data_IF_136496678714
#
_entry.id   IF_136496678714
#
_cell.length_a   1.000
_cell.length_b   1.000
_cell.length_c   1.000
_cell.angle_alpha   90.00
_cell.angle_beta   90.00
_cell.angle_gamma   90.00
#
_symmetry.space_group_name_H-M   'P 1'
#
loop_
_entity.id
_entity.type
_entity.pdbx_description
1 polymer ?
#
# COMPACT_ATOMS: atom_id res chain seq x y z
N UNK A 1 -71.57 -9.74 39.04
CA UNK A 1 -70.70 -9.36 38.09
C UNK A 1 -71.05 -8.94 36.79
N UNK A 2 -70.67 -7.98 36.44
CA UNK A 2 -71.00 -7.36 35.31
C UNK A 2 -70.75 -7.66 34.04
N UNK A 3 -71.44 -8.68 33.18
CA UNK A 3 -71.19 -8.79 31.79
C UNK A 3 -70.00 -8.07 30.89
N UNK A 4 -68.84 -8.12 30.31
CA UNK A 4 -67.98 -8.10 29.60
C UNK A 4 -68.37 -7.82 28.21
N UNK A 5 -69.46 -8.47 28.00
CA UNK A 5 -69.93 -8.25 26.94
C UNK A 5 -70.70 -7.53 26.33
N UNK A 6 -71.43 -6.53 27.10
CA UNK A 6 -72.18 -5.38 26.77
C UNK A 6 -71.53 -3.73 27.03
N UNK A 7 -70.55 -3.82 26.47
CA UNK A 7 -69.39 -2.55 26.52
C UNK A 7 -68.61 -1.84 25.07
N UNK A 8 -69.71 -0.80 25.17
CA UNK A 8 -69.09 -0.14 23.37
C UNK A 8 -67.90 -0.46 23.06
N UNK A 9 -67.67 -0.79 22.03
CA UNK A 9 -66.27 -0.96 21.40
C UNK A 9 -65.20 0.53 21.70
N UNK A 10 -65.73 1.48 21.29
CA UNK A 10 -65.12 3.09 21.53
C UNK A 10 -64.97 3.57 22.92
N UNK A 11 -65.38 2.93 23.98
CA UNK A 11 -64.89 3.55 24.86
C UNK A 11 -63.71 3.05 25.07
N UNK A 12 -63.18 1.39 24.54
CA UNK A 12 -61.82 0.45 24.76
C UNK A 12 -61.01 1.05 24.11
N UNK A 13 -61.18 1.98 23.10
CA UNK A 13 -60.35 2.64 22.25
C UNK A 13 -58.86 2.87 22.76
N UNK A 14 -57.46 2.35 22.02
CA UNK A 14 -56.30 2.22 22.27
C UNK A 14 -56.20 4.09 22.39
N UNK A 15 -55.56 4.59 23.71
CA UNK A 15 -55.09 5.81 23.27
C UNK A 15 -53.20 5.97 22.98
N UNK A 16 -53.66 6.73 21.61
CA UNK A 16 -51.61 6.66 21.29
C UNK A 16 -51.10 7.82 22.23
N UNK A 17 -49.26 7.46 22.44
CA UNK A 17 -48.97 8.60 23.20
C UNK A 17 -48.58 9.74 22.18
N UNK A 18 -48.11 11.03 22.44
CA UNK A 18 -47.24 11.83 21.99
C UNK A 18 -45.84 11.71 21.78
N UNK A 19 -45.36 12.53 20.98
CA UNK A 19 -44.15 12.23 20.08
C UNK A 19 -43.23 13.44 20.72
N UNK A 20 -41.83 13.75 20.69
CA UNK A 20 -41.23 14.81 21.35
C UNK A 20 -41.75 15.98 20.68
N UNK A 21 -41.97 17.19 20.54
CA UNK A 21 -41.84 18.42 20.16
C UNK A 21 -40.66 18.97 18.80
N UNK A 22 -41.03 19.13 17.67
CA UNK A 22 -39.99 18.75 17.22
C UNK A 22 -38.70 19.97 17.33
N UNK A 23 -38.94 20.76 17.35
CA UNK A 23 -38.29 22.52 18.12
C UNK A 23 -37.06 21.71 19.23
N UNK A 24 -37.77 20.48 20.15
CA UNK A 24 -37.18 20.04 21.34
C UNK A 24 -36.61 18.58 20.76
N UNK A 25 -36.73 18.09 19.36
CA UNK A 25 -36.13 16.93 18.69
C UNK A 25 -34.74 17.12 19.36
N UNK A 26 -33.34 17.51 19.39
CA UNK A 26 -32.85 17.47 19.67
C UNK A 26 -32.20 17.23 21.30
N UNK A 27 -33.07 16.97 21.66
CA UNK A 27 -32.70 16.23 23.40
C UNK A 27 -33.34 14.64 23.57
N UNK A 28 -33.38 14.31 22.50
CA UNK A 28 -33.58 12.97 22.12
C UNK A 28 -35.46 12.72 22.40
N UNK A 29 -35.78 11.50 22.92
CA UNK A 29 -37.23 10.84 23.26
C UNK A 29 -37.62 11.53 24.43
N UNK A 30 -39.18 11.99 23.99
CA UNK A 30 -39.94 12.55 25.42
C UNK A 30 -40.29 11.26 26.40
N UNK A 31 -39.37 11.28 27.51
CA UNK A 31 -39.45 9.86 28.56
C UNK A 31 -41.13 10.17 28.96
N UNK A 32 -41.38 8.51 28.81
CA UNK A 32 -43.18 8.99 29.66
C UNK A 32 -42.88 8.34 30.89
N UNK A 33 -44.27 7.68 31.84
CA UNK A 33 -44.10 7.64 32.98
C UNK A 33 -43.58 5.79 33.25
N UNK A 34 -43.57 5.14 31.96
CA UNK A 34 -42.97 3.81 31.64
C UNK A 34 -41.66 3.66 31.97
N UNK A 35 -40.97 4.85 31.21
CA UNK A 35 -39.60 4.58 30.88
C UNK A 35 -39.07 5.84 32.33
N UNK A 36 -40.04 6.30 32.84
CA UNK A 36 -39.56 6.67 34.10
C UNK A 36 -39.43 5.68 35.16
N UNK A 37 -40.01 4.69 35.22
CA UNK A 37 -40.31 3.66 36.23
C UNK A 37 -39.12 2.85 35.83
N UNK A 38 -38.84 2.42 34.76
CA UNK A 38 -37.58 1.51 34.42
C UNK A 38 -36.67 2.34 35.06
N UNK A 39 -35.86 3.85 34.50
CA UNK A 39 -34.60 4.40 34.94
C UNK A 39 -34.78 4.14 36.44
N UNK A 40 -35.60 4.55 37.34
CA UNK A 40 -36.00 4.66 38.75
C UNK A 40 -35.59 3.65 39.34
N UNK A 41 -36.14 2.30 38.83
CA UNK A 41 -35.80 1.05 38.89
C UNK A 41 -34.70 0.34 38.97
N UNK A 42 -33.89 1.24 38.13
CA UNK A 42 -32.30 1.01 37.47
C UNK A 42 -31.43 1.52 38.62
N UNK A 43 -31.40 2.78 38.37
CA UNK A 43 -30.90 3.80 39.85
C UNK A 43 -31.17 2.70 41.34
N UNK A 44 -32.02 2.99 41.75
CA UNK A 44 -32.39 2.25 42.70
C UNK A 44 -31.43 0.56 42.79
N UNK A 45 -31.82 0.18 42.15
CA UNK A 45 -30.86 -1.58 41.97
C UNK A 45 -29.62 -1.30 42.03
N UNK A 46 -28.36 -0.27 41.02
CA UNK A 46 -27.55 0.45 41.38
C UNK A 46 -27.04 0.99 42.47
N UNK A 47 -27.70 1.79 43.11
CA UNK A 47 -27.55 1.96 44.53
C UNK A 47 -27.82 1.34 45.49
N UNK A 48 -28.33 0.10 45.60
CA UNK A 48 -28.38 -0.89 46.73
C UNK A 48 -27.27 -1.96 46.36
N UNK A 49 -27.02 -1.87 45.23
CA UNK A 49 -25.20 -2.79 44.85
C UNK A 49 -24.54 -2.42 46.02
N UNK A 50 -24.14 -0.60 45.45
CA UNK A 50 -23.40 -0.21 45.48
C UNK A 50 -23.75 0.39 47.41
N UNK A 51 -24.40 0.06 47.61
CA UNK A 51 -24.61 0.09 49.35
C UNK A 51 -23.82 -1.07 50.06
N UNK A 52 -24.65 -2.10 49.45
CA UNK A 52 -23.84 -3.71 49.60
C UNK A 52 -22.51 -3.43 49.32
N UNK A 53 -21.95 -3.19 48.54
CA UNK A 53 -20.15 -3.06 48.30
C UNK A 53 -19.46 -2.16 49.15
N UNK A 54 -20.54 -1.23 49.54
CA UNK A 54 -19.35 -0.67 50.63
C UNK A 54 -19.67 -1.02 52.49
N UNK A 55 -20.90 -1.61 52.69
CA UNK A 55 -21.39 -2.02 53.75
C UNK A 55 -19.95 -3.76 53.72
N UNK A 56 -19.40 -4.61 52.77
CA UNK A 56 -18.42 -5.25 52.41
C UNK A 56 -17.05 -4.46 52.78
N UNK A 57 -16.70 -3.50 52.38
CA UNK A 57 -15.87 -2.46 52.06
C UNK A 57 -15.06 -2.23 53.63
N UNK A 58 -16.60 -2.05 54.36
CA UNK A 58 -16.59 -1.43 55.69
C UNK A 58 -16.21 -2.93 56.61
N UNK A 59 -16.90 -3.73 56.56
CA UNK A 59 -16.67 -5.12 57.12
C UNK A 59 -15.73 -5.80 56.57
N UNK A 60 -14.61 -5.55 55.63
CA UNK A 60 -13.29 -5.83 55.31
C UNK A 60 -12.45 -6.57 56.95
N UNK A 61 -12.20 -7.85 57.21
CA UNK A 61 -11.47 -8.56 57.93
C UNK A 61 -9.96 -8.31 57.50
N UNK A 62 -8.97 -7.09 58.14
CA UNK A 62 -7.48 -6.95 57.74
C UNK A 62 -6.50 -8.13 57.40
N UNK A 63 -6.80 -9.06 58.58
CA UNK A 63 -5.85 -10.65 58.43
C UNK A 63 -6.05 -11.20 57.26
N UNK A 64 -7.79 -11.12 56.56
CA UNK A 64 -7.98 -12.38 55.48
C UNK A 64 -7.23 -12.59 54.19
N UNK A 65 -6.86 -14.07 54.28
CA UNK A 65 -6.12 -14.73 53.58
C UNK A 65 -6.86 -15.66 52.73
N UNK A 66 -6.81 -15.26 51.54
CA UNK A 66 -7.39 -16.42 50.58
C UNK A 66 -6.11 -17.02 49.67
N UNK A 67 -6.10 -18.00 49.05
CA UNK A 67 -5.07 -18.74 48.33
C UNK A 67 -5.13 -18.25 47.01
N UNK A 68 -5.90 -17.03 46.43
CA UNK A 68 -6.55 -16.57 44.94
C UNK A 68 -5.40 -15.51 45.43
N UNK A 69 -5.11 -15.11 46.53
CA UNK A 69 -4.23 -13.81 46.95
C UNK A 69 -2.67 -14.35 46.26
N UNK A 70 -2.34 -15.37 46.54
CA UNK A 70 -0.81 -15.82 46.07
C UNK A 70 -0.24 -15.75 44.22
N UNK A 71 -1.75 -15.42 43.59
CA UNK A 71 -1.47 -15.34 41.86
C UNK A 71 -2.20 -14.19 41.29
N UNK A 72 -3.21 -13.58 42.30
CA UNK A 72 -3.26 -12.09 42.06
C UNK A 72 -2.75 -11.34 42.48
N UNK A 73 -2.68 -10.17 41.38
CA UNK A 73 -2.13 -9.12 41.45
C UNK A 73 -2.96 -7.82 41.51
N UNK A 74 -2.52 -6.84 42.65
CA UNK A 74 -3.30 -5.75 42.42
C UNK A 74 -2.18 -4.47 42.39
N UNK A 75 -2.91 -3.10 41.93
CA UNK A 75 -2.12 -1.85 41.54
C UNK A 75 -2.97 -1.13 42.78
N UNK A 76 -2.68 -0.18 43.08
CA UNK A 76 -3.72 1.01 43.52
C UNK A 76 -4.54 0.62 44.03
N UNK A 77 -4.88 -0.54 44.66
CA UNK A 77 -5.94 -1.24 45.03
C UNK A 77 -7.03 -1.88 44.11
N UNK A 78 -6.52 -1.79 42.90
CA UNK A 78 -7.57 -2.34 41.90
C UNK A 78 -7.16 -4.19 41.41
N UNK A 79 -7.52 -5.36 41.20
CA UNK A 79 -7.36 -6.41 41.25
C UNK A 79 -7.09 -6.26 39.45
N UNK A 80 -5.56 -6.73 39.26
CA UNK A 80 -5.15 -6.96 37.81
C UNK A 80 -5.07 -8.25 37.31
N UNK A 81 -6.14 -8.80 36.24
CA UNK A 81 -5.98 -9.55 35.32
C UNK A 81 -4.97 -10.21 34.66
N UNK A 82 -4.44 -11.10 34.38
CA UNK A 82 -3.21 -11.36 33.29
C UNK A 82 -4.16 -11.47 32.32
N UNK A 83 -3.80 -10.75 30.84
CA UNK A 83 -4.16 -11.31 29.48
C UNK A 83 -3.84 -12.19 28.76
N UNK A 84 -3.25 -12.77 29.44
CA UNK A 84 -2.14 -14.11 28.18
C UNK A 84 -0.89 -13.74 27.92
N UNK A 85 -0.43 -12.75 28.17
CA UNK A 85 1.05 -12.28 27.82
C UNK A 85 1.91 -12.95 28.52
N UNK A 86 2.90 -14.16 28.05
CA UNK A 86 4.09 -14.64 28.73
C UNK A 86 4.92 -14.19 28.72
N UNK A 87 6.16 -14.13 29.32
CA UNK A 87 6.98 -14.07 28.86
C UNK A 87 7.93 -15.29 28.10
N UNK A 88 8.12 -15.34 26.97
CA UNK A 88 8.44 -16.39 26.37
C UNK A 88 10.43 -16.65 26.54
N UNK A 89 11.06 -17.56 26.39
CA UNK A 89 11.83 -17.89 26.94
C UNK A 89 13.40 -17.27 25.56
N UNK A 90 14.62 -16.88 25.84
CA UNK A 90 15.03 -16.17 24.71
C UNK A 90 15.34 -17.33 23.56
N UNK A 91 15.61 -18.42 23.73
CA UNK A 91 15.79 -19.23 22.62
C UNK A 91 14.41 -19.89 21.62
N UNK A 92 13.22 -19.62 22.37
CA UNK A 92 12.06 -19.45 21.66
C UNK A 92 11.80 -18.27 20.99
N UNK A 93 12.06 -17.07 21.51
CA UNK A 93 12.40 -15.60 20.55
C UNK A 93 13.28 -15.73 19.60
N UNK A 94 14.57 -16.48 19.71
CA UNK A 94 15.63 -16.88 18.40
C UNK A 94 15.26 -17.47 17.28
N UNK A 95 14.33 -18.55 17.76
CA UNK A 95 13.73 -19.37 16.89
C UNK A 95 12.76 -18.33 16.35
N UNK A 96 11.78 -17.72 16.41
CA UNK A 96 10.33 -17.26 15.81
C UNK A 96 11.21 -15.91 15.28
N UNK A 97 12.29 -15.41 15.90
CA UNK A 97 12.91 -14.33 14.91
C UNK A 97 13.53 -14.57 13.92
N UNK A 98 14.34 -16.41 13.36
CA UNK A 98 14.77 -16.49 12.57
C UNK A 98 13.87 -16.89 11.91
N UNK A 99 13.13 -17.29 11.94
CA UNK A 99 11.18 -17.72 11.08
C UNK A 99 10.94 -16.47 10.19
N UNK A 100 11.18 -15.39 11.15
CA UNK A 100 10.60 -14.19 10.88
C UNK A 100 11.00 -13.25 9.38
N UNK A 101 12.49 -13.76 9.98
CA UNK A 101 13.23 -13.40 8.78
C UNK A 101 13.48 -14.06 7.22
N UNK A 102 13.75 -15.17 7.62
CA UNK A 102 13.12 -16.17 6.89
C UNK A 102 11.93 -15.59 5.79
N UNK A 103 11.00 -15.62 6.37
CA UNK A 103 9.85 -15.15 5.76
C UNK A 103 10.39 -14.26 5.01
N UNK A 104 10.63 -12.73 5.70
CA UNK A 104 10.73 -11.62 4.90
C UNK A 104 11.61 -12.03 3.74
N UNK A 105 12.83 -12.44 3.72
CA UNK A 105 13.74 -12.62 2.49
C UNK A 105 12.85 -13.44 1.53
N UNK A 106 12.06 -14.29 1.50
CA UNK A 106 11.52 -15.17 0.65
C UNK A 106 10.73 -13.96 -0.23
N UNK A 107 9.74 -12.75 0.64
CA UNK A 107 8.76 -11.96 0.17
C UNK A 107 9.80 -10.67 -0.62
N UNK A 108 10.86 -10.86 0.35
CA UNK A 108 12.24 -9.74 -0.73
C UNK A 108 11.84 -10.61 -2.36
N UNK A 109 12.69 -11.50 -1.98
CA UNK A 109 12.67 -11.81 -3.59
C UNK A 109 11.13 -12.86 -4.53
N UNK A 110 10.59 -12.35 -3.82
CA UNK A 110 9.37 -12.27 -4.49
C UNK A 110 9.00 -10.96 -5.17
N UNK A 111 9.14 -9.84 -4.69
CA UNK A 111 8.76 -8.75 -5.38
C UNK A 111 9.84 -8.41 -5.86
N UNK A 112 10.99 -8.35 -5.58
CA UNK A 112 12.50 -8.47 -6.63
C UNK A 112 11.71 -9.15 -8.05
N UNK A 113 11.49 -10.08 -8.53
CA UNK A 113 10.68 -10.99 -9.32
C UNK A 113 9.66 -10.39 -10.15
N UNK A 114 8.73 -9.76 -9.40
CA UNK A 114 7.89 -8.97 -9.70
C UNK A 114 8.43 -8.12 -10.78
N UNK A 115 9.07 -7.17 -9.99
CA UNK A 115 10.04 -5.91 -10.35
C UNK A 115 10.69 -5.82 -11.71
N UNK A 116 11.35 -7.32 -11.64
CA UNK A 116 12.17 -7.23 -13.03
C UNK A 116 11.03 -7.88 -13.78
N UNK A 117 10.15 -8.21 -13.38
CA UNK A 117 8.94 -8.64 -14.80
C UNK A 117 8.14 -7.56 -15.35
N UNK A 118 7.81 -6.60 -13.99
CA UNK A 118 7.12 -5.65 -14.64
C UNK A 118 8.21 -4.43 -15.21
N UNK A 119 9.80 -4.39 -14.87
CA UNK A 119 10.22 -3.48 -15.51
C UNK A 119 10.72 -4.13 -17.24
N UNK A 120 10.52 -4.80 -17.31
CA UNK A 120 10.78 -5.86 -19.02
C UNK A 120 9.16 -5.32 -19.35
N UNK A 121 8.58 -5.62 -18.85
CA UNK A 121 7.01 -5.09 -19.73
C UNK A 121 6.70 -3.97 -19.92
N UNK A 122 7.47 -2.92 -19.29
CA UNK A 122 7.37 -1.50 -19.39
C UNK A 122 8.07 -0.89 -20.26
N UNK A 123 9.30 -1.68 -20.33
CA UNK A 123 10.66 -1.38 -21.62
C UNK A 123 10.28 -1.87 -23.15
N UNK A 124 9.11 -3.24 -22.93
CA UNK A 124 8.09 -3.09 -24.41
C UNK A 124 7.15 -2.61 -24.41
N UNK A 125 6.91 -1.75 -23.71
CA UNK A 125 5.06 -0.86 -23.79
C UNK A 125 5.50 0.48 -23.57
N UNK A 126 6.95 1.08 -23.96
CA UNK A 126 7.78 2.13 -24.17
C UNK A 126 6.93 3.11 -25.41
N UNK A 127 6.23 4.18 -25.31
CA UNK A 127 5.89 5.08 -26.28
C UNK A 127 6.78 5.53 -27.02
N UNK A 128 6.31 5.55 -28.64
CA UNK A 128 7.09 6.11 -29.14
C UNK A 128 7.33 7.86 -29.07
N UNK A 129 8.23 8.72 -29.31
CA UNK A 129 8.37 9.94 -29.07
C UNK A 129 7.03 10.98 -29.59
N UNK A 130 6.12 10.80 -29.89
CA UNK A 130 5.19 11.21 -30.76
C UNK A 130 3.77 11.69 -29.48
N UNK A 131 3.90 12.93 -29.00
CA UNK A 131 3.21 13.43 -27.40
C UNK A 131 1.74 14.24 -28.14
N UNK A 132 0.88 14.25 -27.97
CA UNK A 132 -0.07 15.14 -27.88
C UNK A 132 -1.34 15.54 -27.10
N UNK A 133 -1.33 14.47 -25.49
CA UNK A 133 -2.40 14.42 -24.62
C UNK A 133 -1.76 15.05 -23.26
N UNK A 134 -2.04 16.03 -23.28
CA UNK A 134 -1.63 16.48 -21.07
C UNK A 134 -1.72 16.06 -20.28
N UNK A 135 -3.18 15.51 -19.89
CA UNK A 135 -4.10 15.11 -19.06
C UNK A 135 -2.97 14.13 -18.07
N UNK A 136 -2.89 12.82 -19.60
CA UNK A 136 -2.20 11.56 -19.04
C UNK A 136 -0.53 11.63 -18.57
N UNK A 137 -0.04 12.65 -18.88
CA UNK A 137 1.15 12.83 -18.28
C UNK A 137 1.53 13.28 -17.57
N UNK A 138 0.48 13.94 -16.69
CA UNK A 138 0.60 14.52 -15.26
C UNK A 138 0.74 13.39 -14.40
N UNK A 139 -0.07 12.59 -14.38
CA UNK A 139 -0.30 10.75 -13.47
C UNK A 139 1.34 10.17 -13.65
N UNK A 140 1.44 10.39 -14.86
CA UNK A 140 2.73 9.37 -15.49
C UNK A 140 3.82 9.87 -15.43
N UNK A 141 3.76 11.22 -14.79
CA UNK A 141 5.45 11.92 -14.32
C UNK A 141 5.22 12.18 -12.85
N UNK A 142 3.89 12.04 -12.02
CA UNK A 142 3.89 11.40 -11.08
C UNK A 142 4.29 10.36 -10.31
N UNK A 143 3.63 9.11 -10.68
CA UNK A 143 4.70 8.07 -10.74
C UNK A 143 6.29 7.91 -11.06
N UNK A 144 6.33 8.47 -11.92
CA UNK A 144 7.94 8.57 -12.71
C UNK A 144 8.67 9.51 -11.94
N UNK A 145 7.88 10.42 -10.98
CA UNK A 145 8.90 10.68 -9.92
C UNK A 145 8.90 9.89 -8.60
N UNK A 146 7.67 9.34 -8.17
CA UNK A 146 7.97 8.61 -7.43
C UNK A 146 9.34 7.75 -7.41
N UNK A 147 9.14 6.86 -8.81
CA UNK A 147 10.53 6.09 -9.50
C UNK A 147 11.48 6.41 -8.85
N UNK A 148 12.07 7.85 -9.48
CA UNK A 148 13.08 8.82 -9.32
C UNK A 148 13.43 9.26 -8.17
N UNK A 149 12.69 9.04 -7.00
CA UNK A 149 12.51 9.34 -5.44
C UNK A 149 13.26 7.57 -4.90
N UNK A 150 13.15 7.06 -5.61
CA UNK A 150 13.37 5.74 -5.57
C UNK A 150 14.53 4.62 -6.15
N UNK A 151 15.21 5.72 -6.59
CA UNK A 151 16.32 5.37 -7.65
C UNK A 151 16.59 5.09 -8.43
N UNK A 152 15.38 4.58 -9.09
CA UNK A 152 15.47 4.26 -10.70
C UNK A 152 14.58 5.26 -11.78
N UNK A 153 15.49 5.57 -12.21
CA UNK A 153 15.82 6.39 -13.53
C UNK A 153 15.25 4.92 -14.53
N UNK A 154 13.82 4.93 -14.80
CA UNK A 154 13.19 4.60 -15.74
C UNK A 154 13.51 6.09 -16.56
N UNK A 155 14.54 5.29 -17.48
CA UNK A 155 15.40 6.71 -18.47
C UNK A 155 14.17 6.78 -19.71
N UNK A 156 12.81 7.16 -20.03
CA UNK A 156 12.48 8.18 -21.52
C UNK A 156 13.64 8.71 -21.99
N UNK A 157 14.53 8.18 -22.33
CA UNK A 157 15.67 8.67 -23.71
C UNK A 157 16.61 9.64 -23.59
N UNK A 158 16.88 10.21 -22.15
CA UNK A 158 18.05 11.37 -21.68
C UNK A 158 18.96 10.89 -20.58
N UNK A 159 19.96 9.73 -20.30
CA UNK A 159 20.59 10.37 -19.89
C UNK A 159 22.26 10.04 -20.39
N UNK A 160 23.03 10.98 -21.02
CA UNK A 160 24.11 11.36 -21.71
C UNK A 160 25.32 11.26 -21.53
N UNK A 161 25.91 10.27 -21.11
CA UNK A 161 27.79 9.65 -21.02
C UNK A 161 28.27 10.66 -22.13
N UNK A 162 28.80 11.78 -21.37
CA UNK A 162 30.09 12.32 -22.61
C UNK A 162 31.34 11.74 -21.81
N UNK A 163 31.62 10.41 -22.80
CA UNK A 163 32.64 10.24 -23.00
C UNK A 163 33.44 10.94 -24.25
N UNK A 164 34.43 11.91 -23.87
CA UNK A 164 35.38 12.46 -25.24
C UNK A 164 36.21 11.25 -25.84
N UNK A 165 35.80 11.43 -27.26
CA UNK A 165 36.29 10.73 -28.47
C UNK A 165 36.10 11.28 -29.61
N UNK A 166 36.89 11.76 -30.45
CA UNK A 166 36.20 12.52 -31.88
C UNK A 166 35.66 11.21 -32.93
N UNK A 167 34.40 11.35 -32.85
CA UNK A 167 33.59 10.35 -34.27
C UNK A 167 33.41 9.30 -33.67
N UNK A 168 31.96 9.13 -33.37
CA UNK A 168 31.24 8.23 -33.06
C UNK A 168 29.90 8.66 -33.49
N UNK A 169 29.16 7.65 -34.63
CA UNK A 169 27.64 8.11 -35.03
C UNK A 169 26.46 8.30 -33.96
N UNK A 170 25.04 9.44 -33.63
CA UNK A 170 24.46 9.60 -33.24
C UNK A 170 24.26 7.98 -32.47
N UNK A 171 24.01 8.23 -30.85
CA UNK A 171 23.78 7.05 -30.00
C UNK A 171 22.64 6.85 -30.15
N UNK A 172 21.27 7.24 -30.93
CA UNK A 172 20.08 7.36 -30.48
C UNK A 172 19.43 7.57 -31.62
N UNK A 173 18.20 6.66 -32.50
CA UNK A 173 17.49 7.04 -33.29
C UNK A 173 18.13 5.78 -34.60
N UNK A 174 16.70 5.74 -35.90
CA UNK A 174 17.18 4.87 -36.51
C UNK A 174 17.64 5.41 -37.40
N UNK A 175 19.32 5.87 -37.92
CA UNK A 175 20.09 6.26 -39.07
C UNK A 175 19.64 6.00 -40.08
N UNK A 176 19.53 6.77 -41.36
CA UNK A 176 18.91 6.52 -42.24
C UNK A 176 20.12 7.59 -43.10
N UNK A 177 20.49 6.32 -43.92
CA UNK A 177 21.97 6.51 -44.66
C UNK A 177 21.73 7.03 -45.98
N UNK A 178 22.28 7.95 -46.49
CA UNK A 178 21.53 8.40 -47.77
C UNK A 178 22.71 8.82 -48.69
N UNK A 179 22.77 8.79 -50.30
CA UNK A 179 23.81 8.71 -51.22
C UNK A 179 24.27 9.88 -51.58
N UNK A 180 22.64 11.08 -52.00
CA UNK A 180 22.68 12.05 -52.92
C UNK A 180 22.39 13.40 -51.44
N UNK A 181 22.97 14.51 -51.59
CA UNK A 181 22.31 15.29 -50.82
C UNK A 181 21.00 15.84 -50.84
N UNK A 182 20.75 15.74 -52.46
CA UNK A 182 19.27 15.91 -52.56
C UNK A 182 18.51 15.57 -52.00
N UNK A 183 18.77 13.92 -51.84
CA UNK A 183 17.62 13.13 -51.31
C UNK A 183 17.71 13.43 -50.20
N UNK A 184 18.37 13.78 -49.03
CA UNK A 184 18.91 13.94 -47.47
C UNK A 184 17.36 15.11 -47.52
N UNK A 185 17.61 15.84 -48.58
CA UNK A 185 17.15 17.29 -48.65
C UNK A 185 15.35 16.96 -49.16
N UNK A 186 14.96 15.87 -49.56
CA UNK A 186 13.78 15.48 -49.47
C UNK A 186 13.19 14.40 -48.79
N UNK A 187 14.07 13.90 -48.43
CA UNK A 187 14.04 12.68 -47.00
C UNK A 187 12.78 13.30 -45.83
N UNK A 188 11.74 13.51 -46.02
CA UNK A 188 10.34 14.04 -45.37
C UNK A 188 9.41 14.69 -45.86
N UNK A 189 9.51 14.98 -47.11
CA UNK A 189 8.99 15.71 -48.09
C UNK A 189 7.72 15.08 -49.12
N UNK A 190 8.58 13.54 -49.33
CA UNK A 190 7.62 12.55 -50.12
C UNK A 190 6.56 11.61 -49.25
N UNK A 191 6.66 12.08 -47.77
CA UNK A 191 5.78 11.67 -46.89
C UNK A 191 4.37 12.58 -47.72
N UNK A 192 4.19 13.66 -47.83
CA UNK A 192 2.97 14.88 -47.50
C UNK A 192 2.34 14.14 -49.21
N UNK A 193 2.99 14.24 -49.80
CA UNK A 193 2.02 13.95 -51.36
C UNK A 193 1.81 12.15 -51.96
N UNK A 194 2.02 11.65 -50.64
CA UNK A 194 1.06 10.21 -50.90
C UNK A 194 -0.16 10.26 -50.24
N UNK A 195 -0.61 11.27 -49.18
CA UNK A 195 -1.85 10.86 -48.56
C UNK A 195 -3.00 11.41 -49.64
N UNK A 196 -2.86 12.03 -50.67
CA UNK A 196 -3.91 12.15 -51.90
C UNK A 196 -3.50 10.99 -52.88
N UNK A 197 -3.04 9.78 -52.98
CA UNK A 197 -3.44 9.26 -53.99
C UNK A 197 -3.11 7.79 -52.66
N UNK A 198 -4.77 7.05 -52.83
CA UNK A 198 -4.39 5.76 -51.74
C UNK A 198 -3.81 4.69 -52.31
N UNK A 199 -2.15 4.31 -52.22
CA UNK A 199 -1.41 3.40 -52.50
C UNK A 199 -1.43 2.78 -51.30
N UNK A 200 -1.38 1.65 -51.81
CA UNK A 200 -1.44 0.19 -51.08
C UNK A 200 0.20 0.60 -50.03
N UNK A 201 0.19 0.78 -49.27
CA UNK A 201 0.96 0.82 -48.40
C UNK A 201 2.10 -0.72 -48.60
N UNK A 202 3.31 -1.01 -49.33
CA UNK A 202 3.91 -2.44 -48.89
C UNK A 202 4.27 -2.33 -47.65
N UNK A 203 3.56 -3.55 -46.88
CA UNK A 203 3.59 -4.05 -45.78
C UNK A 203 4.81 -4.71 -45.37
N UNK A 204 6.25 -3.85 -44.64
CA UNK A 204 7.49 -4.13 -44.36
C UNK A 204 7.86 -5.24 -43.83
N UNK A 205 8.00 -6.44 -44.59
CA UNK A 205 8.49 -7.50 -43.58
C UNK A 205 9.25 -7.52 -42.49
N UNK A 206 8.59 -7.17 -41.35
CA UNK A 206 9.13 -6.97 -39.99
C UNK A 206 10.17 -8.67 -39.84
N UNK A 207 10.15 -9.49 -40.51
CA UNK A 207 10.78 -10.63 -40.05
C UNK A 207 9.58 -11.70 -39.11
N UNK A 208 8.38 -11.38 -38.90
CA UNK A 208 7.68 -12.42 -37.84
C UNK A 208 7.38 -13.60 -38.38
N UNK A 209 7.91 -14.51 -37.81
CA UNK A 209 7.90 -15.80 -38.46
C UNK A 209 5.97 -16.18 -38.59
N UNK A 210 5.43 -15.90 -40.23
CA UNK A 210 4.26 -16.20 -39.75
C UNK A 210 3.82 -17.77 -39.86
N UNK A 211 3.10 -18.12 -39.09
CA UNK A 211 2.39 -19.92 -38.69
C UNK A 211 2.21 -20.02 -40.32
N UNK A 212 3.40 -20.97 -40.69
CA UNK A 212 2.92 -22.23 -41.88
C UNK A 212 1.30 -22.81 -41.91
N UNK A 213 0.97 -22.32 -42.48
CA UNK A 213 -0.44 -22.83 -43.23
C UNK A 213 -0.91 -24.17 -42.83
N UNK A 214 -1.17 -24.87 -41.90
CA UNK A 214 -1.33 -26.04 -41.79
C UNK A 214 -2.57 -26.83 -42.47
N UNK A 215 -2.41 -27.57 -43.88
CA UNK A 215 -3.46 -28.50 -44.47
C UNK A 215 -4.62 -28.31 -43.89
N UNK A 216 -5.71 -27.88 -44.06
CA UNK A 216 -7.00 -28.33 -42.86
C UNK A 216 -7.74 -28.27 -44.58
N UNK A 217 -8.65 -29.08 -44.71
CA UNK A 217 -9.28 -29.24 -45.84
C UNK A 217 -10.68 -27.86 -45.66
N UNK A 218 -10.84 -27.36 -46.90
CA UNK A 218 -12.32 -26.25 -47.77
C UNK A 218 -13.46 -26.63 -46.86
N UNK A 219 -13.25 -25.57 -45.27
CA UNK A 219 -14.48 -24.95 -44.35
C UNK A 219 -15.05 -24.22 -45.28
N UNK A 220 -16.22 -23.64 -45.62
CA UNK A 220 -16.79 -22.42 -45.59
C UNK A 220 -15.84 -20.98 -45.20
N UNK A 221 -15.01 -20.22 -46.24
CA UNK A 221 -15.06 -18.82 -45.44
C UNK A 221 -15.68 -17.93 -44.82
N UNK A 222 -16.27 -18.18 -43.33
CA UNK A 222 -16.97 -16.87 -42.70
C UNK A 222 -16.33 -15.68 -43.13
N UNK A 223 -16.61 -14.80 -43.78
CA UNK A 223 -16.26 -13.44 -43.71
C UNK A 223 -16.08 -13.26 -42.52
N UNK A 224 -15.26 -12.62 -41.97
CA UNK A 224 -15.22 -11.72 -40.59
C UNK A 224 -14.94 -10.52 -40.85
N UNK A 225 -16.47 -9.96 -40.55
CA UNK A 225 -16.58 -8.55 -41.04
C UNK A 225 -15.23 -7.90 -39.85
N UNK A 226 -14.47 -7.06 -41.23
CA UNK A 226 -13.59 -5.90 -40.79
C UNK A 226 -14.18 -5.19 -39.75
N UNK A 227 -13.94 -5.29 -38.73
CA UNK A 227 -14.56 -4.59 -37.07
C UNK A 227 -13.77 -3.34 -37.29
N UNK A 228 -14.33 -2.22 -37.72
CA UNK A 228 -13.75 -0.60 -37.62
C UNK A 228 -12.73 -0.62 -36.29
N UNK A 229 -11.36 -0.70 -36.23
CA UNK A 229 -10.37 -0.72 -35.04
C UNK A 229 -10.77 0.94 -34.84
N UNK A 230 -10.58 1.11 -33.61
CA UNK A 230 -10.48 2.66 -32.93
C UNK A 230 -9.28 2.73 -32.88
N UNK A 231 -8.28 3.29 -33.23
CA UNK A 231 -7.37 3.95 -32.64
C UNK A 231 -6.82 4.22 -31.96
N UNK A 232 -7.73 5.38 -32.05
CA UNK A 232 -7.43 6.16 -30.42
C UNK A 232 -7.96 5.77 -29.50
N UNK A 233 -9.24 4.62 -29.21
CA UNK A 233 -9.42 3.86 -27.93
C UNK A 233 -8.37 3.08 -27.80
N UNK A 234 -8.27 1.83 -28.86
CA UNK A 234 -6.90 1.03 -28.43
C UNK A 234 -5.58 1.64 -27.56
N UNK A 235 -5.35 3.43 -28.42
CA UNK A 235 -4.44 4.08 -27.71
C UNK A 235 -4.02 4.55 -26.28
N UNK A 236 -5.67 4.96 -26.15
CA UNK A 236 -5.95 5.33 -24.65
C UNK A 236 -6.01 4.09 -24.12
N UNK A 237 -6.20 2.74 -24.15
CA UNK A 237 -6.20 1.90 -23.48
C UNK A 237 -4.88 0.96 -23.31
N UNK A 238 -3.73 1.39 -23.86
CA UNK A 238 -2.24 1.16 -24.26
C UNK A 238 -2.21 2.16 -23.19
N UNK A 239 -2.59 3.45 -22.77
CA UNK A 239 -1.85 4.56 -22.14
C UNK A 239 -2.27 4.33 -20.31
N UNK A 240 -3.98 3.62 -20.02
CA UNK A 240 -3.84 3.81 -18.86
C UNK A 240 -3.19 1.96 -18.55
N UNK A 241 -3.17 0.89 -19.41
CA UNK A 241 -2.24 -0.15 -19.10
C UNK A 241 -1.04 0.22 -18.34
N UNK A 242 -0.08 0.76 -19.59
CA UNK A 242 1.05 1.30 -19.25
C UNK A 242 1.46 2.31 -17.54
N UNK A 243 -0.09 3.16 -17.19
CA UNK A 243 -0.48 3.83 -16.15
C UNK A 243 -0.22 2.54 -14.84
N UNK A 244 -0.85 1.85 -15.17
CA UNK A 244 -1.46 0.54 -14.11
C UNK A 244 -0.38 0.48 -13.98
N UNK A 245 0.95 -0.75 -14.70
CA UNK A 245 2.34 -0.81 -14.67
C UNK A 245 3.05 0.03 -14.03
N UNK A 246 3.37 1.11 -14.13
CA UNK A 246 4.08 2.28 -13.41
C UNK A 246 3.44 2.24 -12.32
N UNK A 247 2.16 2.44 -11.68
CA UNK A 247 1.89 2.27 -10.24
C UNK A 247 2.05 1.03 -9.60
N UNK A 248 2.08 -0.05 -10.29
CA UNK A 248 2.19 -1.27 -9.72
C UNK A 248 3.62 -1.55 -9.16
N UNK A 249 4.49 -1.23 -10.42
CA UNK A 249 6.03 -1.07 -10.07
C UNK A 249 6.64 -0.03 -8.78
N UNK A 250 5.91 1.20 -8.65
CA UNK A 250 5.93 2.09 -7.53
C UNK A 250 6.00 1.15 -6.62
N UNK A 251 4.68 0.77 -6.58
CA UNK A 251 3.90 -0.06 -5.25
C UNK A 251 4.94 -1.12 -4.58
N UNK A 252 5.37 -2.05 -5.61
CA UNK A 252 6.28 -3.00 -5.66
C UNK A 252 8.00 -2.73 -4.92
N UNK A 253 8.20 -1.29 -5.11
CA UNK A 253 9.49 -0.46 -4.87
C UNK A 253 9.58 -0.14 -3.51
N UNK A 254 8.19 0.79 -3.60
CA UNK A 254 7.76 1.10 -1.98
C UNK A 254 8.15 0.19 -0.82
N UNK A 255 6.79 -1.21 -0.92
CA UNK A 255 7.30 -2.64 -0.51
C UNK A 255 8.48 -3.23 -0.20
N UNK A 256 9.26 -2.95 -1.27
CA UNK A 256 10.59 -3.77 -0.89
C UNK A 256 11.29 -2.98 -0.21
N UNK A 257 11.49 -1.27 -0.49
CA UNK A 257 12.30 -0.39 0.44
C UNK A 257 12.02 -0.98 1.62
N UNK A 258 10.92 -0.87 2.34
CA UNK A 258 9.63 -1.22 3.52
C UNK A 258 10.81 -2.96 3.90
N UNK A 259 10.28 -3.72 2.94
CA UNK A 259 10.53 -4.96 3.72
C UNK A 259 12.37 -5.23 3.83
N UNK A 260 13.47 -4.48 3.17
CA UNK A 260 14.41 -4.56 2.86
C UNK A 260 14.94 -3.65 4.60
N UNK A 261 14.48 -2.74 4.58
CA UNK A 261 14.42 -1.76 6.54
C UNK A 261 14.12 -2.70 7.50
N UNK A 262 12.69 -3.29 7.12
CA UNK A 262 12.37 -4.45 8.13
C UNK A 262 13.64 -5.97 8.36
N UNK A 263 14.08 -5.85 7.12
CA UNK A 263 15.51 -7.08 7.25
C UNK A 263 16.35 -6.78 7.80
N UNK A 264 17.11 -5.34 7.69
CA UNK A 264 18.41 -5.08 8.25
C UNK A 264 17.47 -5.14 9.68
N UNK A 265 17.18 -4.48 10.20
CA UNK A 265 16.42 -4.29 11.63
C UNK A 265 16.26 -5.81 11.98
N UNK A 266 15.94 -6.40 11.77
CA UNK A 266 15.27 -7.98 12.03
C UNK A 266 16.84 -8.75 12.39
N UNK A 267 17.81 -8.53 10.96
CA UNK A 267 19.52 -9.04 10.98
C UNK A 267 20.20 -8.30 12.60
N UNK A 268 20.12 -7.27 12.47
CA UNK A 268 20.56 -6.38 13.66
C UNK A 268 20.06 -7.13 15.00
N UNK A 269 18.85 -7.84 15.11
CA UNK A 269 18.34 -8.03 16.90
C UNK A 269 18.70 -9.38 16.66
N UNK A 270 18.85 -9.98 15.18
CA UNK A 270 19.41 -11.37 15.72
C UNK A 270 20.33 -11.40 15.94
N UNK A 271 21.75 -10.83 15.45
CA UNK A 271 23.31 -10.49 15.60
C UNK A 271 22.90 -9.65 17.24
N UNK A 272 21.93 -9.33 17.91
CA UNK A 272 22.26 -8.60 18.96
C UNK A 272 22.06 -9.93 20.23
N UNK A 273 20.92 -10.93 19.98
CA UNK A 273 20.39 -11.50 20.59
C UNK A 273 21.55 -13.17 20.12
N UNK A 274 22.40 -13.01 19.62
CA UNK A 274 23.73 -13.91 19.46
C UNK A 274 24.81 -14.14 20.70
N UNK A 275 25.86 -14.56 20.39
CA UNK A 275 27.02 -14.77 21.80
C UNK A 275 27.59 -13.28 20.78
N UNK A 276 28.23 -12.54 21.90
CA UNK A 276 29.27 -11.92 21.98
C UNK A 276 29.27 -10.52 22.59
N UNK A 277 29.86 -10.02 23.23
CA UNK A 277 29.55 -8.26 24.02
C UNK A 277 29.58 -7.44 23.14
N UNK A 278 28.21 -6.81 22.54
CA UNK A 278 28.26 -5.89 22.15
C UNK A 278 27.69 -4.29 23.25
N UNK A 279 28.34 -2.82 22.78
CA UNK A 279 28.01 -2.07 23.28
C UNK A 279 26.95 -0.83 22.46
N UNK A 280 25.89 -0.85 23.01
CA UNK A 280 25.34 0.74 22.67
C UNK A 280 26.35 1.93 22.07
N UNK A 281 26.71 2.05 20.62
CA UNK A 281 27.52 3.67 20.81
C UNK A 281 26.54 4.70 20.85
N UNK A 282 25.22 4.30 20.14
CA UNK A 282 23.84 5.60 19.75
C UNK A 282 23.10 5.11 20.30
N UNK A 283 21.76 5.72 20.01
CA UNK A 283 20.35 5.50 20.12
C UNK A 283 20.01 5.91 19.06
N UNK A 284 18.60 6.31 18.50
CA UNK A 284 17.89 6.78 18.03
C UNK A 284 17.68 8.22 17.72
N UNK A 285 18.13 9.00 17.21
CA UNK A 285 18.33 10.13 16.95
C UNK A 285 18.37 11.02 15.41
N UNK A 286 18.33 12.64 15.74
CA UNK A 286 18.85 13.33 14.55
C UNK A 286 20.12 13.50 14.37
N UNK A 287 21.07 13.02 13.61
CA UNK A 287 22.81 13.18 13.25
C UNK A 287 22.76 14.36 12.19
N UNK A 288 23.89 15.29 12.11
CA UNK A 288 24.45 15.51 10.92
C UNK A 288 24.83 14.86 9.69
N UNK A 289 24.36 15.33 8.87
CA UNK A 289 24.73 14.48 7.49
C UNK A 289 24.87 15.54 6.47
N UNK A 290 26.06 15.75 5.45
CA UNK A 290 26.32 16.62 4.80
C UNK A 290 25.29 16.39 3.32
N UNK A 291 25.13 15.36 3.22
CA UNK A 291 24.64 14.63 1.96
C UNK A 291 23.15 14.62 2.24
N UNK A 292 22.89 15.07 3.39
CA UNK A 292 21.30 15.59 3.37
C UNK A 292 20.78 17.02 2.85
N UNK A 293 19.67 17.44 2.00
CA UNK A 293 19.38 18.49 1.37
C UNK A 293 19.23 19.54 3.21
N UNK A 294 19.53 20.43 3.30
CA UNK A 294 19.30 21.62 4.28
C UNK A 294 17.59 21.88 4.51
N UNK A 295 17.29 21.56 5.22
CA UNK A 295 15.71 21.71 6.20
C UNK A 295 15.76 23.02 6.26
N UNK A 296 14.53 23.37 6.73
CA UNK A 296 14.34 25.06 6.55
C UNK A 296 14.98 26.13 7.47
N UNK A 297 15.47 25.56 8.55
CA UNK A 297 16.56 25.85 9.03
C UNK A 297 17.92 25.90 9.12
N UNK A 298 18.07 25.41 8.29
CA UNK A 298 20.02 25.51 7.50
C UNK A 298 20.96 24.25 7.74
N UNK A 299 20.00 23.31 8.71
CA UNK A 299 20.84 22.07 9.34
C UNK A 299 20.36 21.13 8.34
N UNK A 300 21.46 20.32 7.98
CA UNK A 300 21.39 18.98 7.21
C UNK A 300 21.91 17.71 8.25
N UNK A 301 20.19 17.29 8.84
CA UNK A 301 20.05 16.39 9.86
C UNK A 301 19.10 15.42 9.11
N UNK A 302 19.95 13.58 9.20
CA UNK A 302 19.46 12.45 8.69
C UNK A 302 19.39 12.37 10.19
N UNK A 303 17.64 11.24 10.13
CA UNK A 303 17.44 10.35 11.35
C UNK A 303 18.23 9.22 11.18
N UNK A 304 18.63 8.70 11.95
CA UNK A 304 19.62 7.31 11.81
C UNK A 304 19.09 6.76 13.06
N UNK A 305 18.92 5.37 13.25
CA UNK A 305 18.79 4.23 13.98
C UNK A 305 19.97 3.99 15.02
N UNK A 306 19.51 3.18 15.84
CA UNK A 306 20.50 2.30 17.14
C UNK A 306 21.94 2.20 16.34
N UNK A 307 23.00 2.45 16.99
CA UNK A 307 24.26 1.75 16.36
C UNK A 307 24.72 0.71 17.78
N UNK A 308 25.23 -0.52 17.26
CA UNK A 308 25.99 -1.32 18.28
C UNK A 308 27.40 -1.61 17.50
N UNK A 309 28.17 -1.56 18.68
CA UNK A 309 29.60 -2.04 18.42
C UNK A 309 29.44 -3.31 18.73
N UNK A 310 30.11 -4.43 18.19
CA UNK A 310 30.63 -5.77 18.74
C UNK A 310 32.30 -5.39 19.47
N UNK A 311 32.36 -6.14 20.29
CA UNK A 311 33.74 -6.26 21.16
C UNK A 311 34.82 -7.15 19.71
N UNK A 312 35.75 -6.67 19.59
CA UNK A 312 36.82 -7.00 19.08
C UNK A 312 37.51 -8.34 19.33
N UNK A 313 36.52 -9.59 19.30
CA UNK A 313 36.96 -10.75 19.93
C UNK A 313 36.96 -12.06 18.50
N UNK A 314 37.60 -12.91 18.42
CA UNK A 314 37.84 -13.91 17.59
C UNK A 314 36.65 -14.82 18.14
N UNK A 315 35.80 -15.26 17.28
CA UNK A 315 34.91 -16.43 18.07
C UNK A 315 35.66 -17.93 18.30
N UNK A 316 35.58 -17.95 19.47
CA UNK A 316 36.35 -19.58 19.68
C UNK A 316 35.11 -20.56 18.95
#
# INVERSE_FOLDING_TARGET
MVNAARKNLMSRRNHKERAQPLHRARLGHLEKHKDYVHRARDYKSKQERIRKLREKAAFRNKDEFYWGMVKGKTKGGVAIGERGFEALSTEVVKLLKSQDLGYIRVQIAKDEKAVTKLRAELEVTAPASSATEEWSAASELAEVEKLAEMGIVLSPALTRKKGKGKGKAPSEGHVVFVDERSDFENYGNEYEEEEQQGTEEEQIDLGWEEPQPVKKRKSKAVELAKEEFDEEAAAQEAREYRLQLLSDLSAHLNRLKLLRQAEAKLETTKGLMGKGAARKIRDHGWVEDESQPEDRNGDRKKWQGKIWKWKMERRK
#
